data_IF_127502263896
#
_entry.id   IF_127502263896
#
_cell.length_a   1.000
_cell.length_b   1.000
_cell.length_c   1.000
_cell.angle_alpha   90.00
_cell.angle_beta   90.00
_cell.angle_gamma   90.00
#
_symmetry.space_group_name_H-M   'P 1'
#
loop_
_entity.id
_entity.type
_entity.pdbx_description
1 polymer ?
#
# COMPACT_ATOMS: atom_id res chain seq x y z
N UNK A 1 9.05 -16.66 -5.58
CA UNK A 1 9.93 -15.64 -6.38
C UNK A 1 11.57 -15.85 -6.14
N UNK A 2 12.32 -15.43 -7.19
CA UNK A 2 13.66 -15.92 -6.97
C UNK A 2 14.62 -14.61 -6.17
N UNK A 3 15.46 -15.39 -5.25
CA UNK A 3 16.24 -14.28 -4.08
C UNK A 3 16.19 -13.06 -4.95
N UNK A 4 16.28 -11.73 -4.24
CA UNK A 4 16.08 -10.56 -4.78
C UNK A 4 15.35 -10.20 -5.48
N UNK A 5 14.38 -10.78 -6.10
CA UNK A 5 13.11 -10.39 -6.70
C UNK A 5 12.39 -9.88 -5.42
N UNK A 6 11.81 -8.68 -5.73
CA UNK A 6 10.59 -7.86 -4.88
C UNK A 6 9.44 -7.51 -5.82
N UNK A 7 8.47 -7.56 -5.12
CA UNK A 7 6.96 -6.68 -5.82
C UNK A 7 6.71 -5.74 -4.79
N UNK A 8 6.64 -4.64 -5.28
CA UNK A 8 6.04 -3.19 -4.81
C UNK A 8 4.92 -2.63 -5.00
N UNK A 9 4.31 -2.81 -3.56
CA UNK A 9 3.29 -2.68 -3.17
C UNK A 9 2.78 -1.29 -2.12
N UNK A 10 1.67 -0.63 -1.78
CA UNK A 10 1.31 0.05 -0.32
C UNK A 10 1.18 -1.08 0.59
N UNK A 11 1.36 -0.59 2.21
CA UNK A 11 1.18 -1.42 3.04
C UNK A 11 -0.26 -1.61 3.02
N UNK A 12 -0.86 -3.01 3.20
CA UNK A 12 -2.04 -3.43 2.85
C UNK A 12 -2.17 -5.08 4.12
N UNK A 13 -3.20 -4.73 4.62
CA UNK A 13 -3.68 -6.01 5.63
C UNK A 13 -4.81 -6.13 5.80
N UNK A 14 -5.81 -6.87 6.87
CA UNK A 14 -6.81 -7.48 6.68
C UNK A 14 -7.28 -6.64 7.40
N UNK A 15 -9.16 -5.59 7.80
CA UNK A 15 -9.59 -5.25 8.96
C UNK A 15 -9.87 -5.88 9.86
N UNK A 16 -9.75 -6.01 10.75
CA UNK A 16 -9.98 -7.15 12.07
C UNK A 16 -11.15 -6.66 12.23
N UNK A 17 -11.70 -7.48 12.89
CA UNK A 17 -13.17 -7.63 13.34
C UNK A 17 -13.54 -6.46 14.17
N UNK A 18 -14.71 -5.73 14.16
CA UNK A 18 -14.64 -4.30 15.21
C UNK A 18 -13.79 -3.38 14.72
N UNK A 19 -13.05 -3.63 13.55
CA UNK A 19 -12.01 -1.74 13.14
C UNK A 19 -13.04 -1.37 12.20
N UNK A 20 -12.67 -0.20 11.77
CA UNK A 20 -13.06 0.65 10.36
C UNK A 20 -11.74 0.83 9.79
N UNK A 21 -12.17 0.68 8.56
CA UNK A 21 -11.06 0.49 7.62
C UNK A 21 -9.99 1.87 7.63
N UNK A 22 -9.89 3.03 8.35
CA UNK A 22 -9.58 4.15 9.09
C UNK A 22 -8.55 3.39 10.35
N UNK A 23 -8.99 2.73 10.55
CA UNK A 23 -8.37 2.06 12.49
C UNK A 23 -7.43 1.22 11.54
N UNK A 24 -7.76 0.44 10.68
CA UNK A 24 -7.23 -0.85 9.33
C UNK A 24 -5.81 -0.17 9.11
N UNK A 25 -6.09 0.69 8.17
CA UNK A 25 -5.34 1.58 7.75
C UNK A 25 -4.10 2.21 8.85
N UNK A 26 -4.43 2.85 9.67
CA UNK A 26 -3.51 3.31 10.67
C UNK A 26 -2.33 2.22 11.28
N UNK A 27 -3.35 1.00 11.71
CA UNK A 27 -2.54 -0.04 12.23
C UNK A 27 -1.69 -0.74 11.28
N UNK A 28 -2.24 -0.92 9.82
CA UNK A 28 -0.92 -1.50 9.21
C UNK A 28 -0.15 -0.81 9.13
N UNK A 29 -0.24 0.41 8.56
CA UNK A 29 0.95 1.51 7.92
C UNK A 29 2.08 1.22 9.10
N UNK A 30 1.17 1.41 10.56
CA UNK A 30 2.55 1.29 11.58
C UNK A 30 3.23 -0.16 11.87
N UNK A 31 2.81 -1.16 11.96
CA UNK A 31 2.96 -1.97 11.97
C UNK A 31 3.85 -2.86 10.94
N UNK A 32 3.97 -2.18 9.17
CA UNK A 32 4.63 -2.94 8.21
C UNK A 32 5.69 -1.90 7.48
N UNK A 33 5.78 -0.60 8.43
CA UNK A 33 6.37 0.66 7.99
C UNK A 33 7.08 1.25 9.33
N UNK A 34 6.13 1.54 10.24
CA UNK A 34 6.61 2.28 11.67
C UNK A 34 6.36 3.95 11.50
N UNK A 35 5.61 3.98 10.00
CA UNK A 35 5.10 5.26 10.01
C UNK A 35 3.78 5.44 10.82
N UNK A 36 3.53 6.72 10.97
CA UNK A 36 2.33 7.15 11.72
C UNK A 36 1.14 7.70 10.37
N UNK A 37 0.17 7.57 10.54
CA UNK A 37 -0.90 8.19 9.32
C UNK A 37 -1.42 9.51 10.35
N UNK A 38 -0.99 10.42 10.01
CA UNK A 38 -1.78 11.50 10.74
C UNK A 38 -3.00 12.37 9.97
N UNK A 39 -3.20 12.10 8.88
CA UNK A 39 -4.14 12.73 8.32
C UNK A 39 -4.68 11.64 6.86
N UNK A 40 -6.16 11.67 6.86
CA UNK A 40 -6.85 11.26 6.07
C UNK A 40 -7.23 11.74 4.74
N UNK A 41 -7.02 11.84 3.76
CA UNK A 41 -7.62 13.01 2.75
C UNK A 41 -8.52 12.18 2.04
N UNK A 42 -9.08 11.04 1.82
CA UNK A 42 -9.71 10.16 1.06
C UNK A 42 -9.91 8.94 1.42
N UNK A 43 -11.14 7.83 1.11
CA UNK A 43 -11.23 7.15 0.61
C UNK A 43 -12.34 6.79 0.19
N UNK A 44 -11.97 5.52 -0.44
CA UNK A 44 -12.68 5.26 -1.57
C UNK A 44 -13.79 4.07 -1.07
N UNK A 45 -14.52 3.88 -2.35
CA UNK A 45 -15.47 2.65 -2.17
C UNK A 45 -15.53 1.26 -1.93
N UNK A 46 -15.86 0.59 -1.56
CA UNK A 46 -15.03 -1.37 -1.58
C UNK A 46 -14.98 -1.62 -3.15
N UNK A 47 -14.21 -1.95 -3.32
CA UNK A 47 -13.83 -2.74 -4.73
C UNK A 47 -13.39 -4.10 -4.18
N UNK A 48 -13.30 -5.52 -5.53
CA UNK A 48 -13.55 -6.24 -5.52
C UNK A 48 -12.03 -6.79 -5.99
N UNK A 49 -11.21 -7.50 -5.07
CA UNK A 49 -9.97 -8.31 -5.66
C UNK A 49 -10.16 -8.61 -6.40
N UNK A 50 -11.12 -9.44 -7.12
CA UNK A 50 -11.29 -10.38 -8.15
C UNK A 50 -12.71 -10.76 -8.60
N UNK A 51 -12.91 -9.73 -9.51
CA UNK A 51 -14.44 -10.01 -9.98
C UNK A 51 -14.73 -11.60 -10.26
N UNK A 52 -15.66 -12.27 -10.12
CA UNK A 52 -16.04 -13.44 -11.14
C UNK A 52 -15.48 -14.25 -9.85
N UNK A 53 -14.37 -14.43 -9.28
CA UNK A 53 -13.29 -15.29 -8.46
C UNK A 53 -13.21 -15.56 -7.24
N UNK A 54 -13.87 -13.93 -6.39
CA UNK A 54 -13.87 -13.80 -4.72
C UNK A 54 -14.83 -12.86 -4.60
N UNK A 55 -15.32 -12.94 -3.37
CA UNK A 55 -16.18 -12.29 -2.34
C UNK A 55 -15.27 -10.98 -1.82
N UNK A 56 -14.13 -11.44 -2.06
CA UNK A 56 -12.98 -10.70 -1.26
C UNK A 56 -13.17 -9.27 -1.94
N UNK A 57 -13.37 -7.87 -0.47
CA UNK A 57 -13.31 -6.69 -0.99
C UNK A 57 -12.55 -5.74 -0.61
N UNK A 58 -11.99 -4.53 -0.99
CA UNK A 58 -10.72 -3.56 -0.44
C UNK A 58 -11.15 -2.51 -0.18
N UNK A 59 -10.58 -1.87 0.67
CA UNK A 59 -10.94 -0.40 1.04
C UNK A 59 -9.37 0.23 1.00
N UNK A 60 -9.89 1.35 0.00
CA UNK A 60 -8.87 2.43 -0.05
C UNK A 60 -9.03 3.66 0.34
N UNK A 61 -7.71 3.60 1.42
CA UNK A 61 -7.60 4.99 1.99
C UNK A 61 -6.13 5.60 2.04
N UNK A 62 -6.42 7.03 1.64
CA UNK A 62 -5.75 7.89 0.73
C UNK A 62 -5.27 9.08 2.20
N UNK A 63 -4.14 9.22 2.71
CA UNK A 63 -3.93 9.80 3.49
C UNK A 63 -2.50 10.53 3.43
N UNK A 64 -1.69 11.39 4.40
CA UNK A 64 -0.47 11.50 4.79
C UNK A 64 -0.07 11.00 5.87
N UNK A 65 1.11 10.42 5.78
CA UNK A 65 1.85 9.56 6.64
C UNK A 65 3.43 10.58 6.59
N UNK A 66 3.76 10.17 8.49
CA UNK A 66 4.63 10.95 9.07
C UNK A 66 5.74 10.21 9.79
N UNK A 67 7.14 10.19 9.95
CA UNK A 67 8.13 9.54 11.27
C UNK A 67 8.90 8.97 10.82
N UNK A 68 9.57 8.02 11.08
CA UNK A 68 10.88 7.12 10.65
C UNK A 68 10.61 5.91 10.57
N UNK A 69 10.47 5.04 9.16
CA UNK A 69 10.95 3.66 9.13
C UNK A 69 11.36 2.98 9.88
N UNK A 70 10.41 2.00 10.23
CA UNK A 70 11.28 0.88 11.35
C UNK A 70 10.75 -0.43 10.81
N UNK A 71 11.50 -1.66 11.39
CA UNK A 71 11.61 -2.60 10.97
C UNK A 71 9.95 -3.34 11.13
N UNK A 72 9.59 -3.80 9.79
CA UNK A 72 8.25 -4.42 9.70
C UNK A 72 8.23 -5.41 11.04
N UNK A 73 7.19 -5.63 11.64
CA UNK A 73 6.41 -6.47 12.91
C UNK A 73 5.56 -7.47 12.49
N UNK A 74 5.92 -7.66 10.77
CA UNK A 74 5.22 -9.20 10.41
C UNK A 74 6.06 -9.88 10.38
N UNK A 75 5.71 -11.52 10.67
CA UNK A 75 6.35 -12.56 11.16
C UNK A 75 6.33 -13.28 9.98
N UNK A 76 5.26 -12.94 8.61
CA UNK A 76 5.23 -13.68 7.91
C UNK A 76 5.79 -13.14 6.37
N UNK A 77 6.56 -12.11 6.36
CA UNK A 77 6.75 -11.85 5.04
C UNK A 77 7.91 -10.10 5.39
N UNK A 78 8.97 -10.56 4.74
CA UNK A 78 10.19 -9.76 4.59
C UNK A 78 9.67 -8.42 3.59
N UNK A 79 9.51 -7.29 4.82
CA UNK A 79 9.10 -5.88 4.36
C UNK A 79 10.40 -5.15 4.01
N UNK A 80 10.69 -4.30 3.45
CA UNK A 80 11.28 -3.41 3.44
C UNK A 80 10.60 -1.75 2.84
N UNK A 81 10.57 -0.34 3.63
CA UNK A 81 9.55 0.23 3.43
C UNK A 81 10.83 1.45 2.81
N UNK A 82 10.12 2.17 1.81
CA UNK A 82 11.43 3.75 1.17
C UNK A 82 10.17 4.65 0.88
N UNK A 83 10.37 5.80 0.37
CA UNK A 83 9.80 7.01 -0.22
C UNK A 83 10.00 6.88 -1.39
N UNK A 84 9.14 7.32 -2.41
CA UNK A 84 9.71 7.07 -3.59
C UNK A 84 9.48 8.12 -4.41
N UNK A 85 10.31 9.35 -5.09
CA UNK A 85 9.63 10.50 -5.53
C UNK A 85 8.63 9.97 -7.05
N UNK A 86 7.92 10.92 -7.41
CA UNK A 86 7.55 10.93 -8.96
C UNK A 86 8.46 10.10 -10.59
N UNK A 87 9.35 10.74 -9.87
CA UNK A 87 10.71 10.15 -11.38
C UNK A 87 11.01 8.99 -11.15
N UNK A 88 11.31 8.37 -9.62
CA UNK A 88 11.77 7.08 -8.97
C UNK A 88 10.36 6.07 -9.38
N UNK A 89 9.46 6.51 -9.22
CA UNK A 89 8.27 5.44 -9.35
C UNK A 89 7.94 5.29 -10.63
N UNK A 90 8.43 6.16 -12.03
CA UNK A 90 8.06 6.11 -13.35
C UNK A 90 8.94 5.26 -13.85
N UNK A 91 10.20 5.19 -13.18
CA UNK A 91 11.11 4.25 -13.57
C UNK A 91 10.88 2.96 -12.85
N UNK A 92 10.43 2.28 -11.70
CA UNK A 92 10.40 1.42 -11.08
C UNK A 92 8.85 0.28 -12.37
N UNK A 93 8.36 1.76 -12.24
CA UNK A 93 6.85 1.00 -13.34
C UNK A 93 7.20 0.32 -14.72
N UNK A 94 8.25 0.66 -15.17
CA UNK A 94 9.06 0.06 -16.63
C UNK A 94 9.94 -0.80 -16.02
N UNK A 95 10.40 -1.42 -15.11
CA UNK A 95 11.53 -2.42 -14.79
C UNK A 95 11.24 -3.02 -13.65
N UNK A 96 10.13 -2.97 -12.68
CA UNK A 96 10.16 -3.53 -11.37
C UNK A 96 8.67 -4.44 -11.71
N UNK A 97 8.15 -5.07 -10.73
CA UNK A 97 7.14 -5.80 -10.70
C UNK A 97 6.33 -5.13 -9.29
N UNK A 98 4.77 -4.71 -9.77
CA UNK A 98 4.11 -4.21 -8.94
C UNK A 98 2.87 -5.68 -8.58
N UNK A 99 2.46 -5.10 -7.81
CA UNK A 99 0.67 -5.28 -7.45
C UNK A 99 0.20 -4.74 -8.34
N UNK A 100 -1.35 -5.18 -8.71
CA UNK A 100 -1.51 -4.65 -9.92
C UNK A 100 -2.41 -3.24 -9.26
N UNK A 101 -2.90 -3.44 -8.36
CA UNK A 101 -3.41 -2.06 -8.10
C UNK A 101 -2.80 -0.91 -7.93
N UNK A 102 -1.67 -1.61 -7.26
CA UNK A 102 -0.56 -0.29 -6.81
C UNK A 102 -0.06 0.15 -8.02
N UNK A 103 0.32 -0.58 -9.26
CA UNK A 103 0.78 -0.37 -10.58
C UNK A 103 0.15 0.85 -11.17
N UNK A 104 -1.76 0.29 -10.79
CA UNK A 104 -2.47 1.08 -11.27
C UNK A 104 -2.12 3.08 -10.87
N UNK A 105 -2.11 2.80 -9.64
CA UNK A 105 -2.45 3.76 -8.77
C UNK A 105 -1.36 4.76 -9.08
N UNK A 106 0.23 4.09 -8.83
CA UNK A 106 1.17 4.66 -9.21
C UNK A 106 1.25 5.54 -10.68
N UNK A 107 0.86 4.56 -11.74
CA UNK A 107 1.02 5.11 -12.92
C UNK A 107 0.01 6.37 -13.05
N UNK A 108 -0.95 6.80 -12.39
CA UNK A 108 -1.88 7.95 -12.64
C UNK A 108 -1.35 9.09 -11.80
N UNK A 109 -0.58 8.83 -10.68
CA UNK A 109 0.17 9.84 -9.53
C UNK A 109 1.19 10.20 -10.16
N UNK A 110 2.24 9.39 -10.71
CA UNK A 110 3.40 9.68 -11.56
C UNK A 110 3.58 10.37 -12.36
N UNK A 111 2.03 10.28 -13.45
CA UNK A 111 1.80 11.39 -14.48
C UNK A 111 1.16 12.51 -14.03
N UNK A 112 1.22 12.38 -12.84
CA UNK A 112 0.96 14.40 -12.25
C UNK A 112 -0.57 14.01 -12.11
N UNK A 113 -1.59 13.30 -12.41
CA UNK A 113 -2.94 12.91 -12.26
C UNK A 113 -4.01 13.15 -11.25
N UNK A 114 -3.10 13.27 -10.14
CA UNK A 114 -3.87 13.19 -8.66
C UNK A 114 -2.74 14.62 -7.82
#
# INVERSE_FOLDING_TARGET
MTAGDYVYNFPAGLIDEGETAEVAAKRELKEETGLNLIRIDDKLYDSYSAIGFSNETNQVVIGKAEGTFSKSTSTMEEITASWYTKEEVKELLKNCRFAARTQAFCYMWAKGGC
#
